data_IF_232390974638
#
_entry.id   IF_232390974638
#
_cell.length_a   1.000
_cell.length_b   1.000
_cell.length_c   1.000
_cell.angle_alpha   90.00
_cell.angle_beta   90.00
_cell.angle_gamma   90.00
#
_symmetry.space_group_name_H-M   'P 1'
#
loop_
_entity.id
_entity.type
_entity.pdbx_description
1 polymer ?
#
# COMPACT_ATOMS: atom_id res chain seq x y z
N UNK A 1 4.61 11.33 -0.23
CA UNK A 1 3.69 10.31 0.30
C UNK A 1 4.28 9.39 1.16
N UNK A 2 3.53 9.45 2.35
CA UNK A 2 4.14 9.28 3.27
C UNK A 2 4.51 7.53 3.46
N UNK A 3 5.86 7.02 4.16
CA UNK A 3 6.18 5.85 3.80
C UNK A 3 6.07 4.75 5.33
N UNK A 4 5.87 5.28 6.53
CA UNK A 4 5.61 4.76 7.44
C UNK A 4 3.82 5.17 8.38
N UNK A 5 3.88 3.58 9.04
CA UNK A 5 1.87 4.04 9.57
C UNK A 5 1.73 5.55 10.18
N UNK A 6 2.56 6.04 11.22
CA UNK A 6 2.48 7.52 11.66
C UNK A 6 2.27 8.64 10.18
N UNK A 7 2.82 8.78 9.49
CA UNK A 7 3.01 9.58 8.34
C UNK A 7 2.08 9.21 7.59
N UNK A 8 1.44 8.08 7.09
CA UNK A 8 -0.16 7.75 6.61
C UNK A 8 -1.35 7.99 7.68
N UNK A 9 -1.38 7.94 8.43
CA UNK A 9 -2.30 8.16 9.35
C UNK A 9 -2.71 9.21 9.48
N UNK A 10 -1.81 10.52 9.64
CA UNK A 10 -2.16 11.60 9.43
C UNK A 10 -2.39 12.84 8.23
N UNK A 11 -2.06 11.34 6.67
CA UNK A 11 -2.27 12.16 5.73
C UNK A 11 -3.73 12.10 4.95
N UNK A 12 -3.75 13.12 4.45
CA UNK A 12 -5.05 13.33 4.01
C UNK A 12 -5.98 12.77 3.43
N UNK A 13 -7.28 12.11 3.45
CA UNK A 13 -7.21 11.16 3.34
C UNK A 13 -8.16 11.50 1.58
N UNK A 14 -8.05 10.75 0.34
CA UNK A 14 -8.46 11.20 -1.04
C UNK A 14 -10.42 11.71 -1.23
N UNK A 15 -10.00 12.96 -1.58
CA UNK A 15 -11.95 13.36 -1.97
C UNK A 15 -12.09 13.51 -0.15
N UNK A 16 -11.15 13.95 0.60
CA UNK A 16 -11.26 14.20 1.72
C UNK A 16 -10.33 15.37 2.48
N UNK A 17 -11.10 16.71 3.44
CA UNK A 17 -9.88 17.10 4.13
C UNK A 17 -9.57 16.66 5.39
N UNK A 18 -10.44 15.41 5.82
CA UNK A 18 -9.64 14.15 6.90
C UNK A 18 -8.47 13.78 6.63
N UNK A 19 -7.74 13.78 7.76
CA UNK A 19 -6.72 12.26 7.69
C UNK A 19 -7.48 11.09 7.68
N UNK A 20 -6.47 9.81 7.47
CA UNK A 20 -6.99 8.63 7.14
C UNK A 20 -7.30 8.22 8.61
N UNK A 21 -6.82 8.01 9.49
CA UNK A 21 -7.47 7.89 11.14
C UNK A 21 -9.13 8.55 11.04
N UNK A 22 -9.20 10.23 10.90
CA UNK A 22 -10.60 10.53 11.07
C UNK A 22 -11.53 9.82 10.00
N UNK A 23 -10.99 9.47 9.28
CA UNK A 23 -12.22 8.94 7.78
C UNK A 23 -12.42 7.62 8.59
N UNK A 24 -11.60 6.51 9.23
CA UNK A 24 -11.70 5.58 9.53
C UNK A 24 -12.82 5.75 11.04
N UNK A 25 -12.44 6.79 11.56
CA UNK A 25 -13.10 6.93 12.65
C UNK A 25 -15.31 7.56 12.24
N UNK A 26 -15.03 8.22 11.47
CA UNK A 26 -16.13 8.46 10.97
C UNK A 26 -17.08 6.84 10.14
N UNK A 27 -15.76 6.23 9.27
CA UNK A 27 -16.84 4.89 9.18
C UNK A 27 -16.95 4.04 10.29
N UNK A 28 -16.66 3.92 11.86
CA UNK A 28 -16.97 3.23 12.54
C UNK A 28 -18.13 3.50 13.13
N UNK A 29 -18.09 4.97 12.94
CA UNK A 29 -19.90 5.30 13.63
C UNK A 29 -20.79 4.82 12.59
N UNK A 30 -20.80 5.52 11.21
CA UNK A 30 -21.34 4.73 10.40
C UNK A 30 -22.06 2.80 9.80
N UNK A 31 -20.71 2.55 9.73
CA UNK A 31 -20.81 1.12 9.46
C UNK A 31 -21.24 0.42 11.21
N UNK A 32 -20.91 0.63 12.28
CA UNK A 32 -20.91 -0.05 13.35
C UNK A 32 -19.92 -0.76 14.09
N UNK A 33 -18.57 -1.20 13.09
CA UNK A 33 -17.87 -2.39 12.87
C UNK A 33 -16.67 -1.74 14.05
N UNK A 34 -15.95 -2.20 14.51
CA UNK A 34 -14.45 -1.81 14.73
C UNK A 34 -13.70 -2.20 14.11
N UNK A 35 -12.72 -0.76 13.20
CA UNK A 35 -12.11 -1.02 12.19
C UNK A 35 -10.43 0.21 12.39
N UNK A 36 -9.72 -0.37 11.82
CA UNK A 36 -8.25 0.23 12.52
C UNK A 36 -7.67 0.16 11.40
N UNK A 37 -6.50 1.58 11.10
CA UNK A 37 -5.85 1.77 10.95
C UNK A 37 -4.25 1.06 10.93
N UNK A 38 -3.86 -0.41 10.62
CA UNK A 38 -3.06 -1.20 11.41
C UNK A 38 -1.49 -1.10 10.95
N UNK A 39 -1.20 -0.47 9.58
CA UNK A 39 0.34 -0.35 9.52
C UNK A 39 0.35 0.30 7.62
N UNK A 40 1.38 0.49 7.76
CA UNK A 40 1.58 0.95 6.25
C UNK A 40 3.20 1.09 5.97
N UNK A 41 4.11 0.38 4.73
CA UNK A 41 5.52 0.67 4.41
C UNK A 41 4.86 1.26 2.68
N UNK A 42 6.42 1.40 2.61
CA UNK A 42 6.71 2.04 1.39
C UNK A 42 7.77 1.40 0.95
N UNK A 43 8.27 0.61 -0.35
CA UNK A 43 9.33 0.81 -0.88
C UNK A 43 10.15 0.95 -1.89
N UNK A 44 11.15 1.26 -1.88
CA UNK A 44 11.40 2.55 -3.33
C UNK A 44 12.88 2.07 -3.77
N UNK A 45 13.58 1.75 -5.04
CA UNK A 45 14.49 1.59 -5.43
C UNK A 45 14.91 3.13 -6.46
N UNK A 46 16.36 3.41 -6.20
CA UNK A 46 16.62 4.41 -7.45
C UNK A 46 16.73 4.47 -8.64
N UNK A 47 17.15 3.02 -8.91
CA UNK A 47 16.70 2.07 -10.69
C UNK A 47 16.45 0.77 -10.02
N UNK A 48 15.44 0.29 -11.31
CA UNK A 48 14.98 -0.88 -11.53
C UNK A 48 13.41 -1.12 -10.92
N UNK A 49 12.94 -1.72 -10.64
CA UNK A 49 11.55 -2.01 -10.08
C UNK A 49 10.79 -2.36 -8.54
N UNK A 50 9.48 -2.04 -8.89
CA UNK A 50 9.38 -2.44 -7.29
C UNK A 50 7.70 -2.95 -8.07
N UNK A 51 7.43 -4.39 -7.83
CA UNK A 51 6.31 -5.83 -7.85
C UNK A 51 5.25 -5.57 -7.24
N UNK A 52 4.08 -5.61 -6.95
CA UNK A 52 2.98 -5.83 -6.02
C UNK A 52 2.44 -7.13 -6.77
N UNK A 53 2.41 -8.23 -5.86
CA UNK A 53 1.06 -9.17 -5.84
C UNK A 53 0.14 -9.16 -5.05
N UNK A 54 -0.80 -9.29 -5.17
CA UNK A 54 -2.21 -9.51 -4.38
C UNK A 54 -2.50 -10.90 -4.59
N UNK A 55 -2.60 -11.74 -3.49
CA UNK A 55 -2.65 -13.17 -3.43
C UNK A 55 -4.88 -13.19 -2.77
N UNK A 56 -5.78 -14.15 -3.94
CA UNK A 56 -6.83 -13.96 -3.50
C UNK A 56 -7.29 -12.29 -3.66
N UNK A 57 -7.24 -11.53 -5.01
CA UNK A 57 -7.36 -10.45 -4.96
C UNK A 57 -9.07 -10.58 -5.16
N UNK A 58 -9.92 -9.55 -3.93
CA UNK A 58 -11.17 -9.20 -4.56
C UNK A 58 -11.68 -8.01 -5.16
N UNK A 59 -10.68 -6.64 -5.51
CA UNK A 59 -10.65 -5.60 -6.15
C UNK A 59 -9.62 -5.55 -6.43
N UNK A 60 -9.04 -4.36 -7.59
CA UNK A 60 -7.69 -3.53 -7.87
C UNK A 60 -7.08 -3.31 -6.24
N UNK A 61 -5.82 -3.85 -6.24
CA UNK A 61 -4.94 -3.50 -4.86
C UNK A 61 -5.54 -4.11 -3.83
N UNK A 62 -6.71 -4.76 -3.70
CA UNK A 62 -7.52 -5.30 -2.29
C UNK A 62 -7.29 -6.79 -1.98
N UNK A 63 -7.07 -7.25 -0.99
CA UNK A 63 -6.86 -8.85 -0.97
C UNK A 63 -6.20 -8.88 0.16
N UNK A 64 -6.54 -10.71 0.47
CA UNK A 64 -6.06 -11.32 1.98
C UNK A 64 -4.57 -11.03 2.20
N UNK A 65 -3.68 -11.30 0.85
CA UNK A 65 -2.34 -11.05 1.12
C UNK A 65 -1.63 -9.99 0.36
N UNK A 66 -1.01 -8.97 0.59
CA UNK A 66 -0.28 -8.53 -0.32
C UNK A 66 1.27 -8.54 -0.13
N UNK A 67 1.76 -8.65 -1.50
CA UNK A 67 3.15 -8.65 -1.56
C UNK A 67 3.99 -7.50 -2.04
N UNK A 68 5.12 -6.72 -1.52
CA UNK A 68 5.65 -5.81 -2.69
C UNK A 68 7.18 -6.49 -2.66
N UNK A 69 7.52 -6.64 -3.43
CA UNK A 69 9.24 -6.41 -3.77
C UNK A 69 9.94 -5.77 -4.58
N UNK A 70 10.80 -4.74 -4.43
CA UNK A 70 11.78 -4.02 -4.56
C UNK A 70 13.40 -4.88 -5.05
N UNK A 71 13.37 -4.37 -6.54
CA UNK A 71 14.55 -4.93 -7.26
C UNK A 71 15.42 -3.78 -7.65
N UNK A 72 16.17 -3.64 -6.71
CA UNK A 72 17.40 -2.54 -7.20
C UNK A 72 18.59 -2.99 -8.54
N UNK A 73 18.89 -2.24 -9.85
CA UNK A 73 19.26 -2.53 -10.80
C UNK A 73 19.42 -1.46 -11.78
N UNK A 74 20.57 -1.39 -12.68
CA UNK A 74 20.78 -0.41 -13.66
C UNK A 74 20.54 -1.16 -14.75
N UNK A 75 19.66 -2.51 -14.83
CA UNK A 75 20.09 -3.40 -16.04
C UNK A 75 18.78 -3.07 -16.68
N UNK A 76 18.22 -4.59 -17.04
CA UNK A 76 17.03 -4.83 -17.75
C UNK A 76 15.53 -4.71 -16.27
N UNK A 77 15.36 -3.01 -16.39
CA UNK A 77 13.99 -3.12 -15.79
C UNK A 77 12.79 -4.03 -15.86
N UNK A 78 12.37 -4.55 -17.25
CA UNK A 78 11.04 -5.25 -17.39
C UNK A 78 11.53 -6.76 -17.01
N UNK A 79 12.66 -7.61 -17.25
CA UNK A 79 13.05 -8.53 -16.59
C UNK A 79 13.46 -8.64 -15.09
N UNK A 80 13.49 -7.49 -14.52
CA UNK A 80 13.89 -7.47 -13.12
C UNK A 80 12.05 -7.10 -12.36
N UNK A 81 11.20 -6.52 -13.33
CA UNK A 81 10.10 -6.66 -13.03
C UNK A 81 8.96 -7.95 -13.10
N UNK A 82 9.42 -8.48 -13.95
CA UNK A 82 9.08 -9.65 -14.40
C UNK A 82 9.52 -10.75 -13.20
N UNK A 83 10.58 -11.10 -12.96
CA UNK A 83 11.17 -11.55 -11.82
C UNK A 83 10.95 -11.86 -10.24
N UNK A 84 10.33 -10.53 -9.73
CA UNK A 84 9.66 -9.56 -8.93
C UNK A 84 8.48 -9.80 -8.93
N UNK A 85 7.85 -10.64 -9.62
CA UNK A 85 6.10 -10.75 -9.13
C UNK A 85 6.36 -12.73 -9.28
N UNK A 86 7.98 -13.03 -9.00
CA UNK A 86 7.44 -14.92 -8.84
C UNK A 86 7.81 -15.11 -8.18
N UNK A 87 8.83 -13.95 -6.98
CA UNK A 87 9.44 -14.25 -5.61
C UNK A 87 8.09 -14.04 -4.18
#
# INVERSE_FOLDING_TARGET
>A
AYGTTEAVAAAKYPGSDKSVTDTIKDAVGTIGENMGFRRSAKLTVPHGAVATYVHNAVADGLGKLGVLVAIETTGNEHAANAFARQV
#
